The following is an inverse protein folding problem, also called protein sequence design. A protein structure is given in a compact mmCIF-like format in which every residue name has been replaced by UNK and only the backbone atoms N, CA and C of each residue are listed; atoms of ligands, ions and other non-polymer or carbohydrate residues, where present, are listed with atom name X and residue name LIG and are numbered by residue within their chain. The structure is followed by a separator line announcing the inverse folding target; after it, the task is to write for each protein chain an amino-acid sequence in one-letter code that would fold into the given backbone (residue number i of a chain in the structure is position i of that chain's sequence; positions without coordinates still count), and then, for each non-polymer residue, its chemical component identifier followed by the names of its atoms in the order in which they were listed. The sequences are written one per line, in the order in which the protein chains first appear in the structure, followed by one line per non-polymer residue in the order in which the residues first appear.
data_IF_486220517668
#
_entry.id   IF_486220517668
#
_cell.length_a   1.000
_cell.length_b   1.000
_cell.length_c   1.000
_cell.angle_alpha   90.00
_cell.angle_beta   90.00
_cell.angle_gamma   90.00
#
_symmetry.space_group_name_H-M   'P 1'
#
loop_
_entity.id
_entity.type
_entity.pdbx_description
1 polymer ?
#
# COMPACT_ATOMS: atom_id res chain seq x y z
N UNK A 1 45.75 -8.12 3.76
CA UNK A 1 45.51 -8.37 5.44
C UNK A 1 46.19 -7.13 6.36
N UNK A 2 45.15 -6.87 7.31
CA UNK A 2 45.54 -6.14 8.28
C UNK A 2 46.87 -6.56 9.17
N UNK A 3 48.03 -5.10 9.30
CA UNK A 3 48.85 -5.60 10.00
C UNK A 3 48.53 -5.09 11.25
N UNK A 4 48.56 -5.88 11.95
CA UNK A 4 48.58 -6.43 13.33
C UNK A 4 49.89 -5.66 14.25
N UNK A 5 49.67 -4.80 15.48
CA UNK A 5 50.87 -3.92 16.40
C UNK A 5 51.59 -5.87 16.63
N UNK A 6 51.32 -6.39 16.68
CA UNK A 6 51.95 -7.80 17.01
C UNK A 6 53.01 -8.55 15.80
N UNK A 7 52.47 -8.30 14.96
CA UNK A 7 53.62 -7.94 13.61
C UNK A 7 52.84 -9.76 12.93
N UNK A 8 51.76 -10.10 13.15
CA UNK A 8 51.05 -11.87 13.08
C UNK A 8 49.52 -11.30 12.44
N UNK A 9 49.28 -11.51 10.87
CA UNK A 9 48.37 -11.18 10.25
C UNK A 9 47.73 -12.79 10.43
N UNK A 10 46.13 -12.78 11.27
CA UNK A 10 45.31 -13.82 10.72
C UNK A 10 44.75 -14.00 9.45
N UNK A 11 44.81 -15.03 8.57
CA UNK A 11 44.64 -14.75 7.38
C UNK A 11 43.02 -15.32 7.34
N UNK A 12 41.80 -14.75 7.06
CA UNK A 12 40.68 -14.48 6.79
C UNK A 12 40.10 -13.31 8.19
N UNK A 13 40.93 -13.12 9.06
CA UNK A 13 40.45 -12.12 10.38
C UNK A 13 40.53 -10.89 9.84
N UNK A 14 38.79 -10.93 9.60
CA UNK A 14 38.17 -8.66 9.34
C UNK A 14 37.52 -8.20 10.31
N UNK A 15 37.77 -8.87 11.34
CA UNK A 15 36.61 -8.44 12.47
C UNK A 15 37.47 -7.74 13.81
N UNK A 16 38.40 -8.90 13.96
CA UNK A 16 38.98 -8.56 15.35
C UNK A 16 39.61 -6.99 15.26
N UNK A 17 39.54 -6.18 16.68
CA UNK A 17 40.38 -5.29 16.68
C UNK A 17 41.76 -5.57 17.90
N UNK A 18 41.71 -6.71 18.19
CA UNK A 18 43.33 -6.84 18.91
C UNK A 18 44.66 -6.86 18.14
N UNK A 19 45.34 -6.11 18.37
CA UNK A 19 46.65 -5.56 18.18
C UNK A 19 46.35 -4.35 17.25
N UNK A 20 45.64 -3.28 17.10
CA UNK A 20 45.49 -2.04 16.44
C UNK A 20 45.38 -0.90 17.63
N UNK A 21 46.01 0.13 17.00
CA UNK A 21 46.10 1.26 17.74
C UNK A 21 44.55 1.90 18.29
N UNK A 22 44.63 2.61 19.57
CA UNK A 22 43.72 3.06 20.08
C UNK A 22 43.05 4.14 19.16
N UNK A 23 43.69 4.96 18.47
CA UNK A 23 42.74 5.47 17.46
C UNK A 23 41.68 5.10 16.62
N UNK A 24 42.27 3.51 15.72
CA UNK A 24 41.41 3.02 15.09
C UNK A 24 40.31 2.08 16.40
N UNK A 25 40.39 1.72 17.75
CA UNK A 25 39.03 1.27 18.38
C UNK A 25 38.29 2.28 18.58
N UNK A 26 39.04 3.57 19.06
CA UNK A 26 37.79 5.11 18.79
C UNK A 26 37.18 4.76 17.51
N UNK A 27 37.43 4.73 16.76
CA UNK A 27 37.27 4.88 15.15
C UNK A 27 36.07 4.23 15.11
N UNK A 28 35.95 2.61 15.43
CA UNK A 28 35.21 1.50 14.68
C UNK A 28 34.43 1.57 15.95
N UNK A 29 34.45 2.06 17.50
CA UNK A 29 33.45 2.22 18.30
C UNK A 29 32.50 3.23 17.91
N UNK A 30 32.70 4.56 17.99
CA UNK A 30 32.34 5.83 17.05
C UNK A 30 31.81 5.14 15.88
N UNK A 31 31.68 4.49 14.83
CA UNK A 31 31.11 4.18 13.74
C UNK A 31 29.68 3.06 13.88
N UNK A 32 30.34 2.21 15.11
CA UNK A 32 29.19 0.98 15.56
C UNK A 32 28.24 1.28 16.32
N UNK A 33 28.82 2.67 17.05
CA UNK A 33 27.57 3.59 18.04
C UNK A 33 26.34 3.96 17.08
N UNK A 34 26.84 4.77 15.67
CA UNK A 34 26.42 5.72 14.96
C UNK A 34 25.77 4.87 13.41
N UNK A 35 26.04 3.56 13.30
CA UNK A 35 25.82 3.04 12.01
C UNK A 35 24.49 2.49 12.34
N UNK A 36 23.45 3.10 11.49
CA UNK A 36 21.94 2.43 11.31
C UNK A 36 21.87 0.98 11.00
N UNK A 37 21.62 0.55 11.99
CA UNK A 37 21.15 -0.96 11.25
C UNK A 37 19.29 -0.81 11.77
N UNK A 38 19.03 -1.73 10.39
CA UNK A 38 17.25 -1.25 10.16
C UNK A 38 16.45 -2.24 11.26
N UNK A 39 15.93 -2.49 11.67
CA UNK A 39 15.18 -3.11 12.25
C UNK A 39 14.62 -4.52 11.25
N UNK A 40 14.71 -4.63 9.99
CA UNK A 40 14.97 -6.04 9.30
C UNK A 40 16.07 -6.40 9.53
N UNK A 41 17.37 -6.10 9.82
CA UNK A 41 18.75 -7.02 9.64
C UNK A 41 18.33 -7.32 10.76
N UNK A 42 17.94 -6.64 12.08
CA UNK A 42 18.07 -6.91 13.72
C UNK A 42 16.93 -8.28 13.52
N UNK A 43 16.11 -8.23 13.24
CA UNK A 43 15.24 -9.61 13.23
C UNK A 43 15.76 -10.52 12.09
N UNK A 44 16.37 -9.96 10.67
CA UNK A 44 16.96 -11.63 10.04
C UNK A 44 18.13 -12.17 11.15
N UNK A 45 18.91 -11.15 11.19
CA UNK A 45 19.91 -11.60 12.32
C UNK A 45 19.74 -13.15 13.18
N UNK A 46 18.62 -12.52 14.14
CA UNK A 46 17.78 -12.86 15.34
C UNK A 46 17.18 -14.41 14.96
N UNK A 47 16.51 -14.69 13.93
CA UNK A 47 15.97 -15.56 12.75
C UNK A 47 16.76 -16.44 12.62
N UNK A 48 18.38 -16.02 11.91
CA UNK A 48 19.83 -16.82 11.73
C UNK A 48 19.96 -17.55 13.06
N UNK A 49 19.96 -16.95 13.91
CA UNK A 49 20.96 -17.56 15.28
C UNK A 49 20.02 -18.69 15.83
N UNK A 50 18.55 -18.22 16.04
CA UNK A 50 17.67 -19.36 16.25
C UNK A 50 17.43 -20.28 15.40
N UNK A 51 17.75 -20.62 13.72
CA UNK A 51 17.60 -21.58 13.18
C UNK A 51 18.80 -22.17 13.59
N UNK A 52 19.95 -21.66 13.82
CA UNK A 52 21.69 -22.14 14.09
C UNK A 52 21.38 -22.61 15.28
N UNK A 53 20.75 -22.36 16.02
CA UNK A 53 20.98 -23.01 17.57
C UNK A 53 19.77 -23.21 18.30
N UNK A 54 18.48 -23.99 17.51
CA UNK A 54 16.96 -24.32 17.69
C UNK A 54 17.06 -24.45 19.04
N UNK A 55 17.80 -25.33 20.05
CA UNK A 55 17.54 -25.81 20.96
C UNK A 55 18.06 -24.76 22.06
N UNK A 56 18.72 -24.13 22.13
CA UNK A 56 19.00 -22.98 22.78
C UNK A 56 18.91 -21.28 22.57
N UNK A 57 18.21 -21.20 21.54
CA UNK A 57 17.71 -20.00 21.19
C UNK A 57 16.36 -20.15 21.26
N UNK A 58 15.14 -19.50 22.20
CA UNK A 58 13.85 -19.70 21.68
C UNK A 58 13.46 -18.33 21.14
N UNK A 59 12.45 -18.34 20.61
CA UNK A 59 11.45 -17.28 19.93
C UNK A 59 10.97 -16.87 21.38
N UNK A 60 11.54 -15.67 21.33
CA UNK A 60 10.96 -15.15 23.40
C UNK A 60 9.45 -14.64 23.12
N UNK A 61 9.02 -14.45 23.91
CA UNK A 61 7.03 -13.82 24.12
C UNK A 61 7.02 -12.77 23.16
N UNK A 62 6.20 -13.03 22.16
CA UNK A 62 6.02 -12.15 21.01
C UNK A 62 4.68 -11.35 21.67
N UNK A 63 4.87 -9.40 21.61
CA UNK A 63 3.84 -8.69 22.63
C UNK A 63 2.77 -9.04 20.94
N UNK A 64 1.33 -9.21 21.75
CA UNK A 64 0.64 -9.29 20.49
C UNK A 64 -0.04 -7.61 20.77
N UNK A 65 0.28 -7.18 19.74
CA UNK A 65 -0.05 -5.63 18.93
C UNK A 65 -1.68 -6.12 18.40
N UNK A 66 -2.22 -4.92 18.03
CA UNK A 66 -3.15 -5.00 17.20
C UNK A 66 -2.81 -5.40 15.49
N UNK A 67 -1.53 -5.50 15.22
CA UNK A 67 -0.95 -5.20 13.83
C UNK A 67 -0.79 -7.07 13.93
N UNK A 68 -0.16 -7.52 15.34
CA UNK A 68 0.08 -9.31 15.45
C UNK A 68 -1.13 -9.84 15.38
N UNK A 69 -2.40 -9.33 16.14
CA UNK A 69 -3.09 -10.28 16.18
C UNK A 69 -4.36 -10.33 14.50
N UNK A 70 -4.18 -9.09 14.13
CA UNK A 70 -4.73 -8.94 12.57
C UNK A 70 -4.01 -9.92 11.53
N UNK A 71 -2.63 -10.25 11.91
CA UNK A 71 -2.01 -11.00 11.19
C UNK A 71 -1.98 -12.05 11.40
N UNK A 72 -2.08 -12.33 12.84
CA UNK A 72 -2.79 -13.80 13.19
C UNK A 72 -3.98 -14.22 12.26
N UNK A 73 -5.34 -13.92 12.38
CA UNK A 73 -6.37 -13.49 11.98
C UNK A 73 -6.32 -13.70 10.33
N UNK A 74 -5.41 -13.19 9.55
CA UNK A 74 -5.55 -13.19 8.16
C UNK A 74 -4.88 -14.41 7.60
N UNK A 75 -3.84 -15.07 8.36
CA UNK A 75 -2.65 -15.99 8.22
C UNK A 75 -3.10 -16.76 7.18
N UNK A 76 -4.35 -17.40 7.48
CA UNK A 76 -4.79 -18.56 6.70
C UNK A 76 -5.36 -18.62 5.58
N UNK A 77 -5.99 -16.92 5.40
CA UNK A 77 -6.35 -16.70 3.74
C UNK A 77 -5.97 -15.67 3.52
N UNK A 78 -4.73 -15.63 4.05
CA UNK A 78 -4.18 -13.98 3.57
C UNK A 78 -3.71 -14.13 1.96
N UNK A 79 -3.56 -15.60 1.10
CA UNK A 79 -3.09 -15.20 -0.42
C UNK A 79 -4.69 -14.87 -0.84
N UNK A 80 -5.72 -15.02 -0.66
CA UNK A 80 -7.15 -15.32 -0.96
C UNK A 80 -7.55 -13.71 -0.90
N UNK A 81 -7.28 -13.02 0.52
CA UNK A 81 -7.18 -11.25 0.47
C UNK A 81 -6.52 -10.60 -0.32
N UNK A 82 -4.89 -11.31 -0.46
CA UNK A 82 -4.37 -9.93 -1.35
C UNK A 82 -4.93 -10.74 -2.82
N UNK A 83 -5.37 -11.46 -3.26
CA UNK A 83 -5.97 -11.59 -4.70
C UNK A 83 -7.41 -10.97 -4.73
N UNK A 84 -8.03 -11.00 -3.92
CA UNK A 84 -9.47 -10.08 -3.84
C UNK A 84 -9.34 -8.66 -3.90
N UNK A 85 -8.49 -8.16 -3.08
CA UNK A 85 -7.88 -6.59 -3.22
C UNK A 85 -7.65 -6.13 -4.47
N UNK A 86 -6.76 -7.48 -5.01
CA UNK A 86 -6.61 -6.59 -6.60
C UNK A 86 -7.60 -7.02 -7.49
N UNK A 87 -8.44 -8.00 -7.05
CA UNK A 87 -9.82 -8.07 -8.45
C UNK A 87 -10.47 -7.22 -8.17
N UNK A 88 -10.37 -6.68 -7.24
CA UNK A 88 -11.81 -5.44 -6.54
C UNK A 88 -10.75 -3.93 -7.28
N UNK A 89 -9.50 -3.74 -7.09
CA UNK A 89 -8.80 -2.60 -7.61
C UNK A 89 -8.69 -2.84 -9.31
N UNK A 90 -8.62 -4.04 -9.81
CA UNK A 90 -8.92 -4.20 -11.16
C UNK A 90 -10.16 -4.24 -11.92
N UNK A 91 -10.95 -4.12 -10.89
CA UNK A 91 -12.48 -3.75 -11.40
C UNK A 91 -12.84 -2.24 -11.28
N UNK A 92 -12.50 -1.71 -10.26
CA UNK A 92 -12.48 0.16 -10.23
C UNK A 92 -11.38 0.37 -11.13
N UNK A 93 -10.29 -0.06 -11.38
CA UNK A 93 -9.33 0.78 -12.55
C UNK A 93 -9.73 1.82 -13.79
N UNK A 94 -9.21 2.66 -13.60
CA UNK A 94 -9.62 3.57 -15.03
C UNK A 94 -9.49 2.56 -16.58
N UNK A 95 -9.93 1.41 -16.72
CA UNK A 95 -9.25 0.67 -17.73
C UNK A 95 -10.18 0.91 -18.72
N UNK A 96 -9.53 1.25 -20.28
CA UNK A 96 -9.64 1.50 -21.39
C UNK A 96 -11.12 0.62 -22.46
N UNK A 97 -10.82 -0.68 -21.83
CA UNK A 97 -11.91 -2.01 -22.49
C UNK A 97 -12.34 -2.60 -21.54
N UNK A 98 -13.90 -2.33 -21.37
CA UNK A 98 -14.60 -3.32 -20.55
C UNK A 98 -14.31 -4.71 -20.64
N UNK A 99 -13.71 -5.31 -19.64
CA UNK A 99 -13.87 -7.06 -20.01
C UNK A 99 -14.18 -7.48 -19.08
N UNK A 100 -15.79 -8.09 -19.20
CA UNK A 100 -16.78 -8.73 -18.82
C UNK A 100 -16.71 -9.83 -17.65
N UNK A 101 -15.32 -10.37 -17.61
CA UNK A 101 -14.37 -11.32 -16.77
C UNK A 101 -14.69 -10.78 -15.20
N UNK A 102 -14.67 -9.02 -14.70
CA UNK A 102 -14.29 -9.09 -13.63
C UNK A 102 -15.25 -8.70 -12.90
N UNK A 103 -15.37 -8.61 -10.97
CA UNK A 103 -16.11 -8.57 -10.04
C UNK A 103 -17.11 -7.49 -10.87
N UNK A 104 -18.49 -7.81 -11.10
CA UNK A 104 -19.52 -6.74 -11.14
C UNK A 104 -20.12 -5.85 -10.01
N UNK A 105 -18.52 -4.81 -9.65
CA UNK A 105 -18.88 -3.78 -8.74
C UNK A 105 -20.06 -3.07 -9.22
N UNK A 106 -20.52 -2.84 -10.24
CA UNK A 106 -21.36 -2.47 -11.34
C UNK A 106 -22.38 -2.53 -10.43
N UNK A 107 -23.10 -4.03 -10.28
CA UNK A 107 -24.29 -4.66 -9.81
C UNK A 107 -24.84 -3.90 -8.24
N UNK A 108 -23.41 -3.79 -7.75
CA UNK A 108 -23.62 -2.96 -6.42
C UNK A 108 -24.38 -1.79 -6.19
N UNK A 109 -24.08 -1.29 -7.47
CA UNK A 109 -24.18 0.15 -7.74
C UNK A 109 -25.27 0.91 -8.47
N UNK A 110 -25.78 -0.19 -8.95
CA UNK A 110 -26.59 -0.04 -9.97
C UNK A 110 -27.39 0.38 -9.55
N UNK A 111 -29.00 0.81 -9.46
CA UNK A 111 -30.52 1.09 -9.25
C UNK A 111 -31.16 -0.10 -9.77
N UNK A 112 -32.19 -1.08 -8.94
CA UNK A 112 -33.56 -1.54 -9.28
C UNK A 112 -34.47 -1.13 -10.58
N UNK A 113 -34.10 0.11 -10.58
CA UNK A 113 -35.20 0.90 -11.77
C UNK A 113 -34.10 1.92 -12.33
N UNK A 114 -33.50 1.41 -13.81
CA UNK A 114 -32.70 1.95 -15.06
C UNK A 114 -33.49 3.46 -15.19
N UNK A 115 -32.17 4.52 -15.47
CA UNK A 115 -33.05 5.39 -15.24
C UNK A 115 -33.87 5.83 -16.79
N UNK A 116 -34.58 6.74 -17.34
CA UNK A 116 -35.74 7.01 -17.92
C UNK A 116 -35.25 8.64 -18.79
N UNK A 117 -34.33 8.79 -18.47
CA UNK A 117 -34.34 10.48 -19.05
C UNK A 117 -32.71 10.45 -18.67
N UNK A 118 -32.16 11.33 -20.07
CA UNK A 118 -30.43 11.68 -20.07
C UNK A 118 -30.36 12.57 -18.98
N UNK A 119 -30.92 13.15 -18.07
CA UNK A 119 -30.09 13.31 -16.85
C UNK A 119 -30.19 12.85 -15.55
N UNK A 120 -30.54 11.55 -15.96
CA UNK A 120 -30.55 10.46 -15.05
C UNK A 120 -29.44 9.86 -14.77
N UNK A 121 -29.40 9.38 -16.42
CA UNK A 121 -28.34 8.61 -16.96
C UNK A 121 -26.95 9.46 -16.59
N UNK A 122 -26.85 10.26 -16.90
CA UNK A 122 -25.89 11.91 -16.72
C UNK A 122 -25.11 11.59 -15.16
N UNK A 123 -26.48 11.60 -14.54
CA UNK A 123 -25.93 11.28 -12.82
C UNK A 123 -25.42 10.67 -12.46
N UNK A 124 -26.18 9.14 -12.88
CA UNK A 124 -25.85 7.94 -12.77
C UNK A 124 -24.64 7.60 -12.82
N UNK A 125 -24.00 7.67 -14.36
CA UNK A 125 -22.30 7.70 -14.51
C UNK A 125 -20.96 8.27 -14.15
N UNK A 126 -21.73 10.03 -13.72
CA UNK A 126 -20.96 10.54 -12.65
C UNK A 126 -20.73 9.67 -11.31
N UNK A 127 -22.01 8.75 -10.86
CA UNK A 127 -22.14 8.15 -9.28
C UNK A 127 -20.95 7.19 -9.58
N UNK A 128 -21.23 6.45 -10.82
CA UNK A 128 -20.43 4.66 -11.21
C UNK A 128 -19.15 5.08 -11.33
N UNK A 129 -18.81 6.32 -11.76
CA UNK A 129 -17.36 6.26 -11.77
C UNK A 129 -16.41 7.09 -10.46
N UNK A 130 -17.64 8.10 -9.79
CA UNK A 130 -17.34 8.40 -8.42
C UNK A 130 -17.06 7.48 -6.99
N UNK A 131 -17.72 5.86 -7.22
CA UNK A 131 -17.48 4.65 -6.27
C UNK A 131 -16.64 4.03 -6.89
N UNK A 132 -16.26 4.04 -8.62
CA UNK A 132 -14.70 3.63 -8.82
C UNK A 132 -13.58 4.20 -8.05
N UNK A 133 -13.59 5.74 -8.06
CA UNK A 133 -12.56 6.56 -7.57
C UNK A 133 -12.57 6.10 -6.02
N UNK A 134 -13.34 6.15 -5.21
CA UNK A 134 -13.27 5.74 -3.90
C UNK A 134 -12.91 4.37 -3.44
N UNK A 135 -13.37 3.40 -4.36
CA UNK A 135 -12.78 1.69 -3.92
C UNK A 135 -11.46 1.90 -3.90
N UNK A 136 -10.54 2.29 -5.47
CA UNK A 136 -9.31 2.53 -5.51
C UNK A 136 -8.76 3.34 -4.17
N UNK A 137 -9.48 4.38 -4.07
CA UNK A 137 -8.42 4.99 -2.59
C UNK A 137 -8.43 4.32 -1.69
N UNK A 138 -9.97 3.76 -1.70
CA UNK A 138 -9.93 2.59 -0.02
C UNK A 138 -8.92 1.32 -0.42
N UNK A 139 -8.56 0.82 -1.49
CA UNK A 139 -8.23 -0.51 -1.91
C UNK A 139 -6.28 -0.26 -1.82
N UNK A 140 -6.18 1.23 -2.20
CA UNK A 140 -4.45 1.50 -2.66
C UNK A 140 -4.48 1.74 -0.83
N UNK A 141 -4.65 2.13 -0.32
CA UNK A 141 -4.72 2.91 0.90
C UNK A 141 -4.58 1.12 2.31
N UNK A 142 -5.52 0.64 2.04
CA UNK A 142 -5.58 -0.88 3.02
C UNK A 142 -4.29 -1.46 2.23
N UNK A 143 -3.82 -1.64 1.16
CA UNK A 143 -2.36 -2.74 0.62
C UNK A 143 -1.30 -1.84 1.21
N UNK A 144 -1.19 -0.39 0.86
CA UNK A 144 -0.49 -0.01 1.48
C UNK A 144 0.08 0.55 3.03
N UNK A 145 -1.25 0.29 4.22
CA UNK A 145 -0.97 0.33 5.20
C UNK A 145 -0.82 -1.22 5.53
N UNK A 146 -1.19 -2.00 5.32
CA UNK A 146 -0.94 -3.68 5.67
C UNK A 146 0.50 -3.68 5.73
N UNK A 147 1.36 -3.32 3.69
CA UNK A 147 2.54 -3.27 3.45
C UNK A 147 3.51 -2.68 5.30
N UNK A 148 3.33 -1.46 5.39
CA UNK A 148 4.03 -1.10 6.12
C UNK A 148 4.11 -1.46 7.51
N UNK A 149 2.47 -1.40 8.19
CA UNK A 149 2.18 -2.22 9.44
C UNK A 149 2.84 -3.92 9.52
N UNK A 150 2.79 -4.46 8.65
CA UNK A 150 3.68 -5.66 8.54
C UNK A 150 5.36 -5.72 8.61
N UNK A 151 5.83 -4.58 7.86
CA UNK A 151 7.23 -4.55 7.87
C UNK A 151 7.80 -3.73 9.14
N UNK A 152 6.93 -3.17 9.96
CA UNK A 152 7.20 -2.78 11.64
C UNK A 152 7.09 -3.54 12.04
N UNK A 153 5.96 -4.61 11.97
CA UNK A 153 5.93 -5.62 13.31
C UNK A 153 6.91 -6.66 12.72
N UNK A 154 7.06 -7.54 11.71
CA UNK A 154 7.75 -7.93 11.62
C UNK A 154 8.52 -8.58 10.00
N UNK A 155 9.87 -8.43 9.95
CA UNK A 155 10.27 -8.73 8.54
C UNK A 155 9.69 -9.86 7.60
N UNK A 156 9.49 -10.95 8.26
CA UNK A 156 9.23 -11.86 7.23
C UNK A 156 7.33 -11.84 7.02
N UNK A 157 6.28 -11.61 7.99
CA UNK A 157 5.06 -10.96 7.97
C UNK A 157 5.30 -10.33 6.86
N UNK A 158 6.18 -9.31 6.66
CA UNK A 158 5.97 -8.24 5.13
C UNK A 158 6.44 -9.27 4.10
N UNK A 159 7.14 -9.83 4.05
CA UNK A 159 7.87 -10.81 2.75
C UNK A 159 6.89 -11.86 2.45
N UNK A 160 6.40 -12.49 3.37
CA UNK A 160 5.17 -13.24 2.98
C UNK A 160 3.97 -12.92 2.17
N UNK A 161 3.47 -11.41 2.98
CA UNK A 161 2.52 -10.69 1.97
C UNK A 161 3.07 -10.11 0.66
N UNK A 162 4.32 -9.43 0.70
CA UNK A 162 4.91 -9.33 -0.14
C UNK A 162 5.30 -10.26 -1.97
N UNK A 163 5.39 -11.64 -1.31
CA UNK A 163 5.85 -12.49 -2.03
C UNK A 163 4.27 -12.58 -3.04
N UNK A 164 2.92 -12.78 -2.03
CA UNK A 164 1.72 -13.01 -2.38
C UNK A 164 1.06 -11.78 -3.07
N UNK A 165 1.59 -10.65 -2.96
CA UNK A 165 1.30 -9.72 -3.83
C UNK A 165 1.88 -9.88 -5.29
N UNK A 166 3.15 -10.33 -5.41
CA UNK A 166 3.83 -10.56 -6.69
C UNK A 166 3.28 -11.72 -7.73
N UNK A 167 2.98 -13.13 -6.62
CA UNK A 167 2.43 -13.95 -7.21
C UNK A 167 0.64 -13.74 -8.19
N UNK A 168 0.01 -13.08 -7.31
CA UNK A 168 -0.88 -12.26 -7.73
C UNK A 168 -1.06 -11.26 -9.03
N UNK A 169 0.08 -11.04 -9.15
CA UNK A 169 0.27 -9.93 -10.48
C UNK A 169 0.13 -8.41 -9.80
N UNK A 170 0.36 -8.32 -9.17
CA UNK A 170 0.64 -7.00 -8.35
C UNK A 170 0.94 -5.95 -9.22
N UNK A 171 2.49 -5.64 -9.33
CA UNK A 171 3.60 -5.38 -10.36
C UNK A 171 2.42 -5.08 -12.14
N UNK A 172 2.43 -5.78 -12.48
CA UNK A 172 1.86 -5.68 -13.37
C UNK A 172 0.39 -4.86 -13.65
N UNK A 173 -0.98 -5.09 -12.59
CA UNK A 173 -1.51 -4.28 -12.15
C UNK A 173 -1.10 -2.90 -11.81
N UNK A 174 -0.32 -2.27 -11.28
CA UNK A 174 -0.04 -1.12 -10.81
C UNK A 174 0.61 -0.43 -12.60
N UNK A 175 1.25 -1.29 -12.77
CA UNK A 175 1.56 -0.47 -14.24
C UNK A 175 0.74 -0.35 -15.19
N UNK A 176 0.03 -1.36 -15.49
CA UNK A 176 -1.15 -1.24 -16.05
C UNK A 176 -2.16 -0.10 -15.97
N UNK A 177 -2.05 0.04 -14.34
CA UNK A 177 -3.02 1.59 -13.77
C UNK A 177 -2.15 2.82 -14.44
N UNK A 178 -1.16 2.89 -13.82
CA UNK A 178 -0.29 4.24 -14.62
C UNK A 178 0.12 4.51 -16.02
N UNK A 179 0.07 3.08 -16.87
CA UNK A 179 -0.52 3.68 -18.64
C UNK A 179 -1.37 3.83 -18.67
N UNK A 180 -2.70 4.12 -18.25
CA UNK A 180 -3.57 4.31 -18.18
C UNK A 180 -3.73 5.82 -18.28
N UNK A 181 -3.88 7.05 -19.64
CA UNK A 181 -3.90 8.11 -19.51
C UNK A 181 -4.04 9.42 -17.66
N UNK A 182 -2.94 9.40 -16.98
CA UNK A 182 -3.12 9.33 -15.65
C UNK A 182 -3.11 11.06 -15.14
N UNK A 183 -3.32 11.54 -16.70
CA UNK A 183 -3.88 13.06 -16.10
C UNK A 183 -4.83 13.20 -16.17
N UNK A 184 -5.84 12.12 -17.21
CA UNK A 184 -7.38 12.21 -17.18
C UNK A 184 -7.63 11.76 -15.75
N UNK A 185 -7.15 10.97 -15.47
CA UNK A 185 -7.45 10.12 -13.99
C UNK A 185 -7.66 11.03 -13.32
N UNK A 186 -6.28 11.55 -12.93
CA UNK A 186 -6.04 12.92 -11.93
C UNK A 186 -7.30 14.04 -11.93
N UNK A 187 -7.32 14.52 -13.41
CA UNK A 187 -7.82 15.52 -13.71
C UNK A 187 -9.39 15.05 -13.59
N UNK A 188 -9.82 13.61 -13.67
CA UNK A 188 -11.20 13.62 -13.52
C UNK A 188 -12.56 14.18 -12.24
N UNK A 189 -13.48 14.70 -12.82
CA UNK A 189 -14.11 15.43 -11.72
C UNK A 189 -15.63 14.60 -11.88
N UNK A 190 -15.41 13.75 -10.83
CA UNK A 190 -16.84 12.67 -11.07
C UNK A 190 -17.43 13.20 -9.36
N UNK A 191 -17.75 14.26 -9.50
CA UNK A 191 -18.88 15.41 -8.27
C UNK A 191 -19.74 16.12 -8.82
N UNK A 192 -20.82 16.22 -8.34
CA UNK A 192 -21.85 17.44 -8.25
C UNK A 192 -22.43 17.95 -7.21
N UNK A 193 -21.48 19.04 -7.01
CA UNK A 193 -21.92 19.76 -6.24
C UNK A 193 -22.94 20.09 -5.48
N UNK A 194 -24.18 20.36 -5.64
CA UNK A 194 -25.16 20.28 -5.84
C UNK A 194 -25.98 19.00 -5.13
N UNK A 195 -25.13 18.01 -5.28
CA UNK A 195 -25.65 16.30 -4.57
C UNK A 195 -25.09 16.23 -3.29
N UNK A 196 -23.73 16.83 -3.16
CA UNK A 196 -23.02 16.80 -1.89
C UNK A 196 -23.14 17.58 -0.82
N UNK A 197 -22.60 16.54 0.59
CA UNK A 197 -22.50 16.88 1.65
C UNK A 197 -22.33 18.45 2.09
N UNK A 198 -22.54 19.98 2.57
CA UNK A 198 -23.99 20.00 3.20
C UNK A 198 -25.43 20.44 2.02
N UNK A 199 -25.07 20.53 1.11
CA UNK A 199 -25.96 21.31 0.07
C UNK A 199 -27.14 20.04 -0.42
N UNK A 200 -26.57 18.91 -0.06
CA UNK A 200 -28.07 17.56 -0.50
C UNK A 200 -28.87 17.76 0.94
N UNK A 201 -28.44 18.35 1.85
CA UNK A 201 -28.95 18.55 3.40
C UNK A 201 -29.46 19.44 4.07
N UNK A 202 -28.97 20.79 4.03
CA UNK A 202 -29.77 21.72 3.79
C UNK A 202 -30.07 22.60 2.95
N UNK A 203 -31.28 23.22 3.47
CA UNK A 203 -32.48 24.10 2.80
C UNK A 203 -33.62 22.98 1.43
N UNK A 204 -34.01 23.87 0.40
CA UNK A 204 -34.29 23.73 -0.59
C UNK A 204 -33.99 22.47 -1.44
N UNK A 205 -34.26 21.11 -1.54
CA UNK A 205 -33.81 20.55 -2.52
C UNK A 205 -33.55 20.75 -4.11
N UNK A 206 -32.28 21.27 -4.83
CA UNK A 206 -32.50 22.12 -5.91
C UNK A 206 -33.00 21.11 -6.90
N UNK A 207 -33.79 21.87 -7.68
CA UNK A 207 -34.05 20.56 -9.01
C UNK A 207 -32.72 21.17 -10.13
N UNK A 208 -31.89 19.43 -10.51
CA UNK A 208 -31.09 19.13 -11.52
C UNK A 208 -31.50 20.03 -12.88
N UNK A 209 -31.27 21.71 -13.06
CA UNK A 209 -31.36 22.02 -14.07
C UNK A 209 -29.78 21.84 -15.24
N UNK A 210 -29.71 21.93 -16.22
CA UNK A 210 -28.89 21.67 -16.84
C UNK A 210 -26.94 22.79 -16.37
N UNK A 211 -27.70 23.60 -15.64
CA UNK A 211 -26.39 24.59 -15.40
C UNK A 211 -25.81 24.86 -14.36
N UNK A 212 -26.43 23.56 -13.20
CA UNK A 212 -25.31 24.33 -12.19
C UNK A 212 -24.63 22.68 -11.68
N UNK A 213 -23.89 22.20 -12.95
CA UNK A 213 -23.06 20.81 -12.74
C UNK A 213 -21.17 21.84 -12.45
N UNK A 214 -21.20 22.76 -12.84
CA UNK A 214 -19.90 23.36 -12.80
C UNK A 214 -19.81 24.80 -11.76
N UNK A 215 -20.68 25.05 -10.72
CA UNK A 215 -20.47 25.98 -9.70
C UNK A 215 -19.58 24.88 -8.96
N UNK A 216 -18.12 25.67 -8.73
CA UNK A 216 -17.61 25.63 -7.30
C UNK A 216 -16.47 24.87 -7.47
N UNK A 217 -15.71 23.85 -8.44
CA UNK A 217 -14.74 22.91 -7.92
C UNK A 217 -13.55 23.65 -9.40
N UNK A 218 -12.91 25.02 -8.66
CA UNK A 218 -11.67 25.19 -9.38
C UNK A 218 -10.23 24.27 -8.69
N UNK A 219 -10.25 23.15 -8.44
CA UNK A 219 -9.38 22.39 -8.46
C UNK A 219 -8.49 21.70 -9.82
N UNK A 220 -7.82 22.11 -9.96
CA UNK A 220 -6.85 20.95 -11.19
C UNK A 220 -6.59 19.69 -10.86
N UNK A 221 -7.37 18.87 -10.12
CA UNK A 221 -6.93 17.54 -10.21
C UNK A 221 -7.66 17.03 -8.71
N UNK A 222 -8.33 16.05 -8.97
CA UNK A 222 -9.26 15.31 -8.20
C UNK A 222 -8.14 14.39 -6.68
N UNK A 223 -8.66 14.90 -5.56
CA UNK A 223 -7.06 14.44 -4.06
C UNK A 223 -7.73 12.94 -4.12
N UNK A 224 -8.91 12.58 -4.27
CA UNK A 224 -9.31 11.24 -4.62
C UNK A 224 -8.13 9.91 -5.51
N UNK A 225 -8.22 10.69 -6.38
CA UNK A 225 -7.17 10.24 -7.27
C UNK A 225 -5.64 10.17 -7.40
N UNK A 226 -5.14 11.15 -7.00
CA UNK A 226 -4.01 11.56 -6.63
C UNK A 226 -3.36 10.72 -5.35
N UNK A 227 -4.68 10.83 -4.65
CA UNK A 227 -3.80 10.14 -3.35
C UNK A 227 -3.96 8.71 -3.79
N UNK A 228 -4.90 7.99 -4.33
CA UNK A 228 -4.74 6.73 -5.33
C UNK A 228 -3.62 6.44 -6.06
N UNK A 229 -2.95 7.05 -6.41
CA UNK A 229 -1.52 7.68 -7.45
C UNK A 229 -0.36 7.31 -6.40
N UNK A 230 -0.25 8.40 -5.56
CA UNK A 230 0.12 8.18 -4.45
C UNK A 230 0.83 6.89 -3.80
N UNK A 231 -0.44 6.13 -3.00
CA UNK A 231 -0.39 5.07 -2.56
C UNK A 231 0.61 3.90 -3.21
N UNK A 232 -0.27 3.58 -4.77
CA UNK A 232 -0.14 2.92 -5.85
C UNK A 232 1.44 2.62 -5.89
N UNK A 233 2.15 3.78 -5.51
CA UNK A 233 3.62 3.90 -6.55
C UNK A 233 4.46 4.00 -5.10
N UNK A 234 4.26 4.16 -3.91
CA UNK A 234 4.63 3.62 -2.24
C UNK A 234 4.87 2.25 -2.15
#
# INVERSE_FOLDING_TARGET
ARLKFLGYSLPGDRTTLFGLPEPIHEGVRTLKEHIYTSLAELQIQKEEEIARNPISTSEGEIEMTPTEILYQAMLPNLPQYMIALLKILLAAAPTSKAKTDSINIMADVLPEEMPMTVLQSMKLGIDVNRHKEIIVKAVSAILLLLLKHFKLNHVYQFEFMSQHLVFANCIPLVLKFFNQTIMAYVGAKNVIPILDFPSCVIGDQPELTTEPLEIGDSAAFSWRNMFSCINLLR
#
